data_IF_955258723819
#
_entry.id   IF_955258723819
#
_cell.length_a   1.000
_cell.length_b   1.000
_cell.length_c   1.000
_cell.angle_alpha   90.00
_cell.angle_beta   90.00
_cell.angle_gamma   90.00
#
_symmetry.space_group_name_H-M   'P 1'
#
loop_
_entity.id
_entity.type
_entity.pdbx_description
1 polymer ?
#
# COMPACT_ATOMS: atom_id res chain seq x y z
N UNK A 1 -10.98 1.20 -4.35
CA UNK A 1 -10.94 -0.17 -3.68
C UNK A 1 -11.08 -1.40 -4.71
N UNK A 2 -10.26 -1.96 -4.14
CA UNK A 2 -9.89 -3.34 -5.22
C UNK A 2 -10.04 -4.91 -4.49
N UNK A 3 -10.48 -5.79 -5.32
CA UNK A 3 -10.49 -7.12 -5.04
C UNK A 3 -8.87 -8.03 -4.45
N UNK A 4 -9.03 -8.48 -3.94
CA UNK A 4 -7.50 -9.82 -3.88
C UNK A 4 -6.99 -9.96 -4.82
N UNK A 5 -8.12 -10.44 -5.92
CA UNK A 5 -7.24 -11.05 -7.29
C UNK A 5 -6.59 -10.02 -8.01
N UNK A 6 -7.55 -8.75 -8.25
CA UNK A 6 -7.24 -7.69 -8.97
C UNK A 6 -5.31 -7.36 -8.49
N UNK A 7 -5.45 -7.37 -6.72
CA UNK A 7 -3.91 -6.78 -6.81
C UNK A 7 -3.11 -7.73 -6.88
N UNK A 8 -3.36 -9.25 -6.64
CA UNK A 8 -2.50 -9.93 -7.06
C UNK A 8 -2.11 -10.31 -8.11
N UNK A 9 -2.73 -9.40 -9.53
CA UNK A 9 -2.80 -9.60 -10.93
C UNK A 9 -1.36 -8.02 -11.11
N UNK A 10 -2.48 -7.41 -10.53
CA UNK A 10 -1.60 -6.05 -10.25
C UNK A 10 0.07 -5.93 -10.14
N UNK A 11 0.14 -6.46 -9.13
CA UNK A 11 1.39 -6.98 -8.34
C UNK A 11 2.33 -7.97 -9.24
N UNK A 12 1.79 -8.93 -9.68
CA UNK A 12 2.40 -10.12 -10.69
C UNK A 12 2.96 -11.04 -9.31
N UNK A 13 1.90 -10.69 -8.30
CA UNK A 13 2.00 -11.82 -7.26
C UNK A 13 1.33 -13.36 -7.48
N UNK A 14 1.06 -13.77 -6.27
CA UNK A 14 0.33 -15.25 -6.20
C UNK A 14 -0.18 -15.50 -4.95
N UNK A 15 -1.56 -15.60 -4.80
CA UNK A 15 -2.60 -15.27 -3.57
C UNK A 15 -2.47 -17.40 -3.38
N UNK A 16 -2.06 -17.05 -1.60
CA UNK A 16 -1.75 -18.37 -0.93
C UNK A 16 -2.88 -18.40 0.13
N UNK A 17 -3.74 -19.46 0.89
CA UNK A 17 -4.52 -19.30 2.01
C UNK A 17 -5.74 -18.32 1.81
N UNK A 18 -6.15 -18.15 0.65
CA UNK A 18 -7.55 -17.59 -0.04
C UNK A 18 -8.47 -18.58 0.31
N UNK A 19 -9.67 -18.20 0.87
CA UNK A 19 -10.85 -19.05 0.11
C UNK A 19 -11.64 -17.97 -0.37
N UNK A 20 -11.92 -16.76 -0.28
CA UNK A 20 -12.32 -16.04 -1.32
C UNK A 20 -11.70 -14.85 -1.88
N UNK A 21 -10.96 -14.96 -3.24
CA UNK A 21 -10.47 -14.39 -4.17
C UNK A 21 -10.76 -12.82 -4.04
N UNK A 22 -12.26 -13.05 -3.87
CA UNK A 22 -13.53 -11.96 -4.41
C UNK A 22 -13.25 -11.04 -2.95
N UNK A 23 -12.35 -11.20 -2.08
CA UNK A 23 -12.23 -10.20 -0.85
C UNK A 23 -12.02 -8.90 -1.43
N UNK A 24 -13.13 -8.29 -1.15
CA UNK A 24 -12.45 -6.68 -0.89
C UNK A 24 -11.29 -5.70 -0.08
N UNK A 25 -10.65 -5.15 -1.07
CA UNK A 25 -9.72 -4.69 -0.06
C UNK A 25 -9.82 -2.91 -0.11
N UNK A 26 -9.78 -2.52 1.22
CA UNK A 26 -10.56 -1.00 0.93
C UNK A 26 -9.44 -0.12 1.62
N UNK A 27 -8.13 -0.67 2.05
CA UNK A 27 -7.20 0.29 2.65
C UNK A 27 -5.81 -0.02 2.58
N UNK A 28 -4.49 0.30 2.46
CA UNK A 28 -3.18 -0.53 2.53
C UNK A 28 -2.34 0.34 3.29
N UNK A 29 -2.04 -0.80 4.25
CA UNK A 29 -0.57 -0.01 5.23
C UNK A 29 0.32 -0.67 5.45
N UNK A 30 1.47 0.22 5.83
CA UNK A 30 2.94 -0.57 6.48
C UNK A 30 2.78 -0.39 8.12
N UNK A 31 1.79 0.19 8.46
CA UNK A 31 1.61 -0.06 10.13
C UNK A 31 0.90 -0.93 10.52
N UNK A 32 1.08 -2.33 10.89
CA UNK A 32 0.07 -2.94 11.43
C UNK A 32 -1.18 -2.80 12.84
N UNK A 33 -0.70 -1.87 13.19
CA UNK A 33 -1.29 -1.03 14.71
C UNK A 33 -2.22 -0.10 14.09
N UNK A 34 -2.34 0.58 13.03
CA UNK A 34 -2.76 1.91 12.61
C UNK A 34 -3.87 0.95 11.25
N UNK A 35 -3.43 0.20 11.09
CA UNK A 35 -4.61 -0.37 9.63
C UNK A 35 -5.74 -0.69 10.18
N UNK A 36 -6.76 -0.37 9.60
CA UNK A 36 -8.16 -0.10 9.99
C UNK A 36 -8.83 -1.47 9.44
N UNK A 37 -9.61 -2.30 9.66
CA UNK A 37 -10.45 -3.56 9.19
C UNK A 37 -10.92 -3.47 7.74
N UNK A 38 -10.16 -4.61 7.05
CA UNK A 38 -10.77 -4.81 5.64
C UNK A 38 -9.42 -4.37 5.19
N UNK A 39 -8.21 -3.62 5.40
CA UNK A 39 -7.01 -3.24 5.20
C UNK A 39 -5.78 -4.44 4.56
N UNK A 40 -5.20 -3.87 3.60
CA UNK A 40 -4.20 -4.92 3.16
C UNK A 40 -2.56 -4.45 4.14
N UNK A 41 -2.22 -5.37 4.60
CA UNK A 41 -1.02 -5.33 5.72
C UNK A 41 0.03 -5.63 4.25
N UNK A 42 1.14 -4.24 4.32
CA UNK A 42 2.10 -4.99 3.44
C UNK A 42 3.42 -5.03 4.32
N UNK A 43 3.66 -5.88 4.79
CA UNK A 43 4.95 -6.53 4.96
C UNK A 43 6.18 -6.54 4.65
N UNK A 44 7.21 -5.45 4.91
CA UNK A 44 8.03 -5.20 4.19
C UNK A 44 9.32 -5.52 5.11
N UNK A 45 10.40 -6.34 4.18
CA UNK A 45 12.23 -6.53 5.11
C UNK A 45 12.47 -5.52 5.16
N UNK A 46 12.37 -4.95 6.69
CA UNK A 46 13.19 -3.95 7.42
C UNK A 46 14.68 -4.13 8.21
N UNK A 47 15.45 -3.49 8.35
CA UNK A 47 16.90 -3.38 8.52
C UNK A 47 17.21 -4.66 9.57
N UNK A 48 16.13 -4.62 10.75
CA UNK A 48 16.70 -5.91 11.82
C UNK A 48 15.15 -6.46 11.55
N UNK A 49 14.01 -6.56 11.42
CA UNK A 49 13.09 -7.37 11.45
C UNK A 49 12.58 -7.54 10.74
N UNK A 50 11.49 -8.60 10.12
CA UNK A 50 10.33 -8.48 8.39
C UNK A 50 9.43 -8.14 9.02
N UNK A 51 8.69 -7.19 8.49
CA UNK A 51 7.76 -6.35 8.67
C UNK A 51 6.23 -7.51 8.91
N UNK A 52 6.43 -8.14 8.00
CA UNK A 52 5.42 -9.48 8.16
C UNK A 52 5.07 -10.17 9.37
N UNK A 53 6.37 -10.54 10.20
CA UNK A 53 5.68 -10.92 11.52
C UNK A 53 4.72 -10.11 12.49
N UNK A 54 4.54 -8.76 11.56
CA UNK A 54 3.31 -8.19 12.95
C UNK A 54 2.24 -8.40 12.22
N UNK A 55 1.93 -9.00 10.72
CA UNK A 55 0.71 -9.37 10.40
C UNK A 55 -0.44 -9.50 11.28
N UNK A 56 0.28 -11.00 12.26
CA UNK A 56 -1.13 -11.54 13.46
C UNK A 56 -1.31 -10.77 14.43
N UNK A 57 -0.99 -9.83 14.65
CA UNK A 57 -1.24 -8.41 15.71
C UNK A 57 -1.92 -7.27 15.15
N UNK A 58 -2.61 -7.69 13.40
CA UNK A 58 -3.11 -6.64 12.80
C UNK A 58 -4.19 -7.00 13.08
N UNK A 59 -5.19 -6.07 12.27
CA UNK A 59 -6.86 -6.14 11.54
C UNK A 59 -6.92 -6.57 10.71
N UNK A 60 -5.68 -6.90 9.74
CA UNK A 60 -5.52 -6.99 8.38
C UNK A 60 -6.53 -8.15 7.65
N UNK A 61 -7.35 -7.47 6.91
CA UNK A 61 -8.09 -8.69 5.98
C UNK A 61 -7.26 -9.66 4.99
N UNK A 62 -5.83 -8.99 4.30
CA UNK A 62 -4.77 -10.06 3.83
C UNK A 62 -3.80 -9.12 3.86
N UNK A 63 -2.65 -9.91 3.51
CA UNK A 63 -1.45 -9.30 3.58
C UNK A 63 -0.62 -9.23 2.26
N UNK A 64 0.12 -8.56 1.99
CA UNK A 64 1.14 -8.46 1.23
C UNK A 64 2.57 -8.51 0.87
N UNK A 65 3.48 -9.58 1.18
CA UNK A 65 4.90 -9.93 1.54
C UNK A 65 5.88 -10.54 0.31
N UNK A 66 6.75 -10.76 0.16
CA UNK A 66 7.46 -11.64 -0.10
C UNK A 66 7.80 -13.28 0.27
N UNK A 67 8.56 -13.98 -0.41
CA UNK A 67 8.56 -15.08 0.31
C UNK A 67 9.41 -15.39 1.50
N UNK A 68 10.17 -14.55 2.06
CA UNK A 68 10.75 -14.47 3.58
C UNK A 68 9.66 -14.43 4.67
N UNK A 69 8.94 -13.47 4.20
CA UNK A 69 7.66 -12.75 4.63
C UNK A 69 6.68 -14.21 5.02
N UNK A 70 6.20 -14.70 4.19
CA UNK A 70 5.15 -15.85 4.34
C UNK A 70 5.32 -16.66 5.74
N UNK A 71 6.94 -17.23 5.98
CA UNK A 71 6.62 -17.74 7.27
C UNK A 71 6.53 -17.34 8.28
N UNK A 72 6.56 -15.96 8.50
CA UNK A 72 6.11 -15.07 9.34
C UNK A 72 4.75 -14.65 10.00
N UNK A 73 4.25 -14.58 8.53
CA UNK A 73 2.39 -14.82 9.44
C UNK A 73 1.94 -16.31 9.52
N UNK A 74 1.83 -16.38 10.79
CA UNK A 74 0.95 -17.39 11.51
C UNK A 74 -0.38 -17.55 11.10
N UNK A 75 -0.84 -16.76 11.45
CA UNK A 75 -2.19 -16.61 10.76
C UNK A 75 -2.66 -17.53 9.67
N UNK A 76 -3.32 -18.54 9.31
CA UNK A 76 -3.64 -19.25 8.53
C UNK A 76 -4.92 -18.88 7.70
N UNK A 77 -5.71 -17.78 8.68
CA UNK A 77 -7.09 -17.93 8.19
C UNK A 77 -6.58 -16.44 7.21
N UNK A 78 -5.53 -15.42 7.42
CA UNK A 78 -4.98 -14.40 6.35
C UNK A 78 -4.72 -14.75 5.32
N UNK A 79 -5.34 -14.20 4.07
CA UNK A 79 -4.84 -14.45 2.63
C UNK A 79 -3.74 -13.38 2.64
N UNK A 80 -2.53 -14.09 1.94
CA UNK A 80 -1.40 -13.32 1.44
C UNK A 80 -1.33 -13.51 0.02
N UNK A 81 -0.64 -12.32 -0.84
CA UNK A 81 -0.63 -12.31 -1.74
C UNK A 81 1.16 -12.00 -2.17
N UNK A 82 2.08 -13.33 -2.61
CA UNK A 82 3.64 -13.21 -2.59
C UNK A 82 4.15 -12.80 -3.47
N UNK A 83 4.39 -11.75 -3.11
CA UNK A 83 5.56 -11.07 -4.70
C UNK A 83 7.00 -11.14 -3.80
N UNK A 84 8.07 -10.77 -5.34
CA UNK A 84 9.09 -11.14 -5.01
C UNK A 84 9.76 -9.71 -4.44
N UNK A 85 9.28 -8.55 -4.89
CA UNK A 85 9.57 -7.05 -4.14
C UNK A 85 8.45 -6.24 -3.59
N UNK A 86 8.14 -6.32 -2.47
CA UNK A 86 6.45 -5.89 -2.00
C UNK A 86 7.33 -4.10 -2.36
N UNK A 87 8.23 -4.12 -2.12
CA UNK A 87 8.20 -2.58 -1.96
C UNK A 87 8.69 -1.97 -3.21
N UNK A 88 8.64 -2.79 -4.55
CA UNK A 88 8.62 -2.44 -6.00
C UNK A 88 7.15 -2.19 -6.49
N UNK A 89 6.45 -2.88 -6.03
CA UNK A 89 5.14 -3.08 -6.29
C UNK A 89 3.92 -2.60 -5.63
N UNK A 90 4.61 -1.51 -4.55
CA UNK A 90 3.64 -1.16 -3.21
C UNK A 90 3.17 0.41 -3.95
N UNK A 91 3.60 0.99 -4.53
CA UNK A 91 3.02 2.07 -5.24
C UNK A 91 1.66 1.70 -6.48
N UNK A 92 1.92 0.49 -6.95
CA UNK A 92 0.67 0.02 -7.72
C UNK A 92 0.05 -0.23 -7.46
N UNK A 93 -0.16 -1.16 -6.38
CA UNK A 93 -0.94 -1.45 -5.31
C UNK A 93 -1.76 -0.67 -4.63
N UNK A 94 -0.94 0.08 -4.33
CA UNK A 94 -1.73 1.41 -3.19
C UNK A 94 -2.36 2.05 -4.23
N UNK A 95 -1.75 2.73 -5.11
CA UNK A 95 -2.25 3.29 -6.63
C UNK A 95 -4.09 2.55 -7.01
N UNK A 96 -4.32 1.06 -7.08
CA UNK A 96 -5.53 0.32 -7.10
C UNK A 96 -5.92 0.80 -5.97
N UNK A 97 -6.28 0.04 -5.25
CA UNK A 97 -6.74 0.44 -3.57
C UNK A 97 -7.16 1.79 -3.69
N UNK A 98 -6.56 3.33 -4.21
CA UNK A 98 -7.38 4.15 -3.72
C UNK A 98 -8.02 4.41 -5.44
N UNK A 99 -8.57 3.13 -5.97
CA UNK A 99 -8.67 4.19 -7.37
C UNK A 99 -8.24 4.38 -8.42
N UNK A 100 -7.17 4.98 -8.37
CA UNK A 100 -6.01 5.24 -8.92
C UNK A 100 -6.17 7.11 -9.01
N UNK A 101 -5.96 7.95 -7.96
CA UNK A 101 -6.13 8.79 -7.72
C UNK A 101 -5.36 10.00 -8.14
N UNK A 102 -4.44 9.76 -8.46
CA UNK A 102 -3.21 10.79 -9.49
C UNK A 102 -3.66 10.82 -11.28
N UNK A 103 -4.92 9.75 -11.49
CA UNK A 103 -5.38 9.74 -13.12
C UNK A 103 -6.72 10.85 -13.05
N UNK A 104 -7.06 11.79 -11.61
CA UNK A 104 -8.04 12.41 -11.78
C UNK A 104 -7.18 13.62 -10.97
N UNK A 105 -6.32 13.62 -10.47
CA UNK A 105 -5.61 14.72 -10.14
C UNK A 105 -4.34 15.54 -10.94
N UNK A 106 -3.91 16.66 -11.30
CA UNK A 106 -2.46 17.24 -11.61
C UNK A 106 -1.58 17.12 -10.61
N UNK A 107 -0.73 16.30 -10.99
CA UNK A 107 0.54 16.28 -10.22
C UNK A 107 1.66 16.77 -10.03
N UNK A 108 1.88 17.59 -9.45
CA UNK A 108 3.29 18.54 -9.19
C UNK A 108 4.36 17.68 -8.65
N UNK A 109 6.11 17.48 -9.01
CA UNK A 109 6.62 16.90 -7.98
C UNK A 109 7.53 17.95 -8.18
N UNK A 110 7.97 17.91 -6.66
CA UNK A 110 9.24 19.16 -6.02
C UNK A 110 9.89 18.00 -5.65
N UNK A 111 11.68 18.52 -6.54
CA UNK A 111 13.18 17.55 -5.74
C UNK A 111 14.13 18.81 -5.29
N UNK A 112 14.95 18.74 -4.96
CA UNK A 112 15.71 19.36 -4.68
C UNK A 112 16.53 19.15 -3.17
N UNK A 113 17.85 19.45 -3.21
CA UNK A 113 18.60 19.18 -1.63
C UNK A 113 18.17 20.73 -0.55
N UNK A 114 17.59 21.43 -0.91
CA UNK A 114 16.56 22.33 0.25
C UNK A 114 15.25 23.23 -0.41
N UNK A 115 14.40 23.70 0.37
CA UNK A 115 13.40 24.07 -0.19
C UNK A 115 12.40 23.86 -0.98
N UNK A 116 12.16 22.64 -1.01
CA UNK A 116 11.15 21.41 -1.04
C UNK A 116 9.79 22.43 -0.83
N UNK A 117 9.86 22.14 0.57
CA UNK A 117 8.57 22.56 1.52
C UNK A 117 8.57 23.85 1.14
N UNK A 118 9.04 25.34 1.14
CA UNK A 118 9.39 26.42 0.87
C UNK A 118 8.42 26.14 -0.66
N UNK A 119 9.14 25.61 -1.49
CA UNK A 119 8.56 25.70 -3.29
C UNK A 119 7.01 25.08 -3.06
N UNK A 120 7.10 24.21 -2.43
CA UNK A 120 4.94 23.62 -2.34
C UNK A 120 4.16 24.34 -1.46
N UNK A 121 4.59 25.11 -0.48
CA UNK A 121 3.94 26.21 -0.12
C UNK A 121 3.27 27.16 -1.06
N UNK A 122 4.94 27.82 -1.75
CA UNK A 122 4.66 28.77 -2.79
C UNK A 122 3.84 28.43 -4.04
N UNK A 123 3.29 27.08 -4.83
CA UNK A 123 2.98 26.80 -5.55
C UNK A 123 1.62 26.84 -5.61
N UNK A 124 1.32 26.00 -4.06
CA UNK A 124 -0.15 25.85 -3.57
C UNK A 124 -0.83 27.40 -3.14
N UNK A 125 -0.32 28.54 -2.53
CA UNK A 125 -0.79 29.66 -2.67
C UNK A 125 -0.81 30.51 -4.13
N UNK A 126 0.18 29.92 -5.40
CA UNK A 126 -0.07 30.67 -6.64
C UNK A 126 -1.65 29.65 -7.03
N UNK A 127 -1.55 28.86 -6.69
CA UNK A 127 -2.82 28.29 -7.15
C UNK A 127 -4.16 27.99 -7.09
N UNK A 128 -4.50 28.30 -5.36
CA UNK A 128 -5.29 28.95 -4.40
C UNK A 128 -5.90 30.51 -5.13
N UNK A 129 -5.11 31.51 -5.45
CA UNK A 129 -5.23 32.60 -5.71
C UNK A 129 -6.04 32.88 -7.14
N UNK A 130 -5.41 31.57 -7.93
CA UNK A 130 -6.39 31.37 -8.78
C UNK A 130 -7.68 30.80 -8.92
N UNK A 131 -7.60 30.32 -8.11
CA UNK A 131 -9.20 29.46 -7.58
C UNK A 131 -8.94 28.20 -7.92
N UNK A 132 -8.09 27.81 -8.49
CA UNK A 132 -7.49 25.89 -8.07
C UNK A 132 -7.61 25.69 -6.79
N UNK A 133 -8.08 24.69 -6.72
CA UNK A 133 -8.49 23.40 -5.23
C UNK A 133 -7.07 22.87 -5.11
N UNK A 134 -6.55 22.75 -4.39
CA UNK A 134 -4.92 22.25 -4.50
C UNK A 134 -5.16 21.04 -2.78
#
# INVERSE_FOLDING_TARGET
MATLQELAEISGGRIIRADDPDLVVTDIGLNAQALPEGGLFAGVPGLHVHGAQFADSSSAAAVLTDHDGVEKVTREDLPIIVVDDVRAVLGAVSSAVYDHPSRDLTVIGITGTAGKTTTSYMVEAALLHHGIST
#
